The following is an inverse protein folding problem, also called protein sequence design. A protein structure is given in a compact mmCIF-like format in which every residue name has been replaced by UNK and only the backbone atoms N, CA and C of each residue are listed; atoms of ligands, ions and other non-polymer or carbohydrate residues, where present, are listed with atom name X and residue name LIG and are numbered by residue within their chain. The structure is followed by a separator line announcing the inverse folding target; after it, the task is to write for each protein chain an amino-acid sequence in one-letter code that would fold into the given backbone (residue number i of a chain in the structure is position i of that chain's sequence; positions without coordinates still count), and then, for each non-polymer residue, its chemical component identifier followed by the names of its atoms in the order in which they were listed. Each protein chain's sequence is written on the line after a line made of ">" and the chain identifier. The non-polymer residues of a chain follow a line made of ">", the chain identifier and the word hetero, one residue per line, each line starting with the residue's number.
data_IF_983678361713
#
_entry.id   IF_983678361713
#
_cell.length_a   1.000
_cell.length_b   1.000
_cell.length_c   1.000
_cell.angle_alpha   90.00
_cell.angle_beta   90.00
_cell.angle_gamma   90.00
#
_symmetry.space_group_name_H-M   'P 1'
#
loop_
_entity.id
_entity.type
_entity.pdbx_description
1 polymer ?
#
# COMPACT_ATOMS: atom_id res chain seq x y z
N UNK A 1 -17.07 -5.51 -17.74
CA UNK A 1 -16.72 -6.91 -18.11
C UNK A 1 -15.43 -7.38 -18.85
N UNK A 2 -15.01 -8.87 -18.58
CA UNK A 2 -13.79 -9.00 -18.84
C UNK A 2 -13.71 -9.59 -20.13
N UNK A 3 -13.06 -9.57 -20.57
CA UNK A 3 -13.03 -10.31 -22.17
C UNK A 3 -11.86 -11.56 -21.77
N UNK A 4 -12.15 -12.31 -22.74
CA UNK A 4 -11.33 -13.69 -22.29
C UNK A 4 -10.02 -13.79 -22.20
N UNK A 5 -9.50 -14.55 -21.50
CA UNK A 5 -7.97 -14.89 -21.16
C UNK A 5 -7.43 -15.09 -22.35
N UNK A 6 -6.10 -14.85 -22.46
CA UNK A 6 -5.03 -14.51 -23.55
C UNK A 6 -3.69 -14.98 -22.65
N UNK A 7 -3.50 -15.90 -23.33
CA UNK A 7 -1.83 -16.32 -23.24
C UNK A 7 -0.98 -15.33 -23.46
N UNK A 8 -0.43 -14.96 -22.90
CA UNK A 8 0.77 -13.73 -23.17
C UNK A 8 2.07 -14.46 -23.80
N UNK A 9 2.23 -15.36 -25.11
CA UNK A 9 3.09 -16.03 -25.90
C UNK A 9 4.35 -15.17 -25.81
N UNK A 10 4.36 -13.78 -26.36
CA UNK A 10 5.51 -12.72 -25.96
C UNK A 10 6.33 -13.18 -24.84
N UNK A 11 6.41 -13.06 -23.17
CA UNK A 11 6.35 -13.10 -22.02
C UNK A 11 7.13 -14.53 -21.79
N UNK A 12 7.71 -14.62 -22.71
CA UNK A 12 8.71 -16.22 -22.64
C UNK A 12 9.93 -15.86 -23.43
N UNK A 13 10.80 -17.18 -22.43
CA UNK A 13 12.35 -17.37 -22.65
C UNK A 13 12.17 -18.50 -23.01
N UNK A 14 12.61 -19.16 -24.31
CA UNK A 14 13.46 -20.52 -24.65
C UNK A 14 13.13 -21.07 -23.52
N UNK A 15 12.71 -22.68 -23.32
CA UNK A 15 13.05 -23.45 -21.74
C UNK A 15 13.44 -22.54 -20.47
N UNK A 16 12.69 -21.53 -20.24
CA UNK A 16 12.52 -20.79 -19.01
C UNK A 16 10.98 -20.81 -18.98
N UNK A 17 10.57 -20.54 -17.15
CA UNK A 17 8.91 -20.69 -16.56
C UNK A 17 8.85 -19.19 -16.22
N UNK A 18 8.14 -18.56 -17.05
CA UNK A 18 7.93 -17.38 -16.81
C UNK A 18 7.17 -16.97 -15.31
N UNK A 19 7.34 -16.23 -14.01
CA UNK A 19 7.51 -15.86 -13.10
C UNK A 19 6.96 -14.19 -12.51
N UNK A 20 6.37 -14.62 -11.87
CA UNK A 20 6.38 -12.78 -11.11
C UNK A 20 5.83 -11.70 -11.87
N UNK A 21 4.75 -11.52 -12.85
CA UNK A 21 4.04 -10.31 -13.79
C UNK A 21 4.13 -8.92 -12.29
N UNK A 22 5.26 -8.28 -13.16
CA UNK A 22 4.68 -6.84 -12.45
C UNK A 22 4.68 -5.90 -13.52
N UNK A 23 3.34 -5.13 -13.98
CA UNK A 23 2.80 -4.33 -15.03
C UNK A 23 3.26 -2.96 -14.36
N UNK A 24 3.37 -2.24 -15.10
CA UNK A 24 3.86 -0.96 -14.93
C UNK A 24 2.99 -0.08 -16.28
N UNK A 25 2.55 1.10 -15.89
CA UNK A 25 2.28 2.01 -16.80
C UNK A 25 3.00 3.82 -17.24
N UNK A 26 3.57 3.54 -18.09
CA UNK A 26 4.21 5.01 -18.05
C UNK A 26 3.13 6.39 -18.90
N UNK A 27 2.00 6.77 -17.95
CA UNK A 27 1.29 7.87 -18.52
C UNK A 27 1.52 8.63 -19.39
N UNK A 28 3.68 9.31 -19.44
CA UNK A 28 3.82 10.16 -20.49
C UNK A 28 3.85 9.73 -21.99
N UNK A 29 4.32 8.07 -22.06
CA UNK A 29 4.48 7.41 -23.32
C UNK A 29 2.98 7.01 -23.83
N UNK A 30 2.33 6.80 -22.61
CA UNK A 30 1.27 5.83 -23.24
C UNK A 30 1.85 4.00 -23.45
N UNK A 31 2.89 3.68 -22.50
CA UNK A 31 3.27 2.50 -22.84
C UNK A 31 3.03 1.96 -21.93
N UNK A 32 2.71 0.29 -21.80
CA UNK A 32 2.57 -0.18 -20.65
C UNK A 32 3.80 -1.56 -20.75
N UNK A 33 4.23 -1.33 -19.72
CA UNK A 33 5.82 -2.65 -19.81
C UNK A 33 5.24 -3.51 -18.61
N UNK A 34 5.47 -4.77 -19.07
CA UNK A 34 5.28 -6.00 -18.12
C UNK A 34 6.59 -6.92 -17.71
N UNK A 35 7.49 -6.03 -16.64
CA UNK A 35 8.55 -6.64 -16.17
C UNK A 35 7.75 -8.10 -15.67
N UNK A 36 9.08 -9.47 -15.89
CA UNK A 36 8.41 -10.65 -15.50
C UNK A 36 10.30 -11.12 -14.81
N UNK A 37 10.16 -12.29 -13.95
CA UNK A 37 11.32 -12.78 -14.08
C UNK A 37 11.21 -14.73 -14.39
N UNK A 38 12.20 -14.98 -15.59
CA UNK A 38 12.19 -16.01 -16.01
C UNK A 38 12.50 -17.28 -15.43
N UNK A 39 12.42 -18.55 -14.98
CA UNK A 39 13.61 -19.66 -14.46
C UNK A 39 14.04 -20.59 -15.39
N UNK A 40 15.68 -20.67 -15.76
CA UNK A 40 15.33 -22.12 -16.67
C UNK A 40 14.84 -23.52 -16.00
N UNK A 41 14.19 -23.63 -16.90
CA UNK A 41 13.56 -25.50 -16.45
C UNK A 41 12.85 -25.30 -14.98
N UNK A 42 13.17 -25.89 -14.64
CA UNK A 42 12.40 -26.61 -13.22
C UNK A 42 12.95 -26.52 -11.81
N UNK A 43 14.37 -25.80 -12.05
CA UNK A 43 15.39 -25.36 -11.37
C UNK A 43 14.43 -24.52 -9.38
N UNK A 44 14.41 -25.22 -8.49
CA UNK A 44 13.92 -24.41 -7.46
C UNK A 44 14.49 -23.37 -7.24
N UNK A 45 13.66 -22.57 -6.41
CA UNK A 45 14.35 -21.30 -5.58
C UNK A 45 15.37 -21.75 -4.32
N UNK A 46 15.19 -22.45 -3.71
CA UNK A 46 15.40 -23.57 -2.48
C UNK A 46 16.97 -24.20 -3.35
N UNK A 47 17.39 -24.88 -4.22
CA UNK A 47 18.26 -25.00 -5.08
C UNK A 47 19.16 -24.02 -5.47
N UNK A 48 18.84 -23.28 -5.99
CA UNK A 48 19.87 -21.37 -6.56
C UNK A 48 20.27 -21.07 -5.12
N UNK A 49 19.69 -21.26 -4.09
CA UNK A 49 20.16 -20.38 -2.72
C UNK A 49 21.16 -21.32 -2.48
N UNK A 50 20.86 -22.86 -2.00
CA UNK A 50 21.74 -23.81 -1.84
C UNK A 50 23.23 -23.66 -2.38
N UNK A 51 23.01 -23.61 -3.64
CA UNK A 51 24.27 -24.07 -4.88
C UNK A 51 24.69 -22.27 -5.05
N UNK A 52 24.06 -21.93 -4.31
CA UNK A 52 24.83 -20.21 -4.98
C UNK A 52 24.35 -19.84 -6.32
N UNK A 53 24.12 -21.25 -7.13
CA UNK A 53 23.97 -20.89 -8.81
C UNK A 53 22.66 -20.16 -9.11
N UNK A 54 22.48 -19.10 -9.55
CA UNK A 54 21.18 -17.96 -9.42
C UNK A 54 21.22 -18.33 -11.00
N UNK A 55 20.14 -18.53 -11.56
CA UNK A 55 19.70 -19.32 -13.19
C UNK A 55 18.55 -18.32 -13.43
N UNK A 56 18.06 -17.38 -12.50
CA UNK A 56 16.77 -16.39 -12.79
C UNK A 56 17.46 -14.98 -14.04
N UNK A 57 16.31 -14.80 -14.35
CA UNK A 57 16.44 -13.74 -15.73
C UNK A 57 15.84 -12.68 -15.14
N UNK A 58 15.61 -11.76 -15.43
CA UNK A 58 14.82 -10.11 -15.73
C UNK A 58 14.46 -9.93 -16.90
N UNK A 59 13.15 -9.88 -17.17
CA UNK A 59 13.02 -9.75 -18.41
C UNK A 59 11.67 -8.96 -18.80
N UNK A 60 11.37 -8.20 -20.03
CA UNK A 60 10.49 -7.32 -20.04
C UNK A 60 10.02 -7.14 -21.61
N UNK A 61 8.44 -7.33 -21.49
CA UNK A 61 7.73 -7.12 -22.56
C UNK A 61 6.92 -5.61 -22.02
N UNK A 62 6.39 -5.03 -23.65
CA UNK A 62 6.10 -3.57 -23.92
C UNK A 62 5.08 -3.83 -24.40
N UNK A 63 3.85 -2.48 -24.82
CA UNK A 63 2.88 -2.66 -25.34
C UNK A 63 2.45 -1.25 -25.53
N UNK A 64 2.61 -1.03 -26.93
CA UNK A 64 2.43 0.72 -26.94
C UNK A 64 1.06 0.79 -27.56
N UNK A 65 -0.07 -0.12 -28.05
CA UNK A 65 -1.70 -0.24 -27.86
C UNK A 65 -2.39 -0.57 -26.73
N UNK A 66 -2.54 -0.18 -25.81
CA UNK A 66 -2.73 -0.45 -24.50
C UNK A 66 -3.29 -2.03 -24.23
N UNK A 67 -1.99 -2.97 -24.43
CA UNK A 67 -2.31 -4.51 -23.96
C UNK A 67 -2.71 -5.22 -25.13
N UNK A 68 -3.21 -4.38 -26.12
CA UNK A 68 -3.65 -5.67 -27.24
C UNK A 68 -2.62 -6.73 -28.26
N UNK A 69 -1.51 -5.74 -28.35
CA UNK A 69 -0.14 -6.41 -28.56
C UNK A 69 1.38 -6.57 -28.07
N UNK A 70 2.02 -6.99 -28.32
CA UNK A 70 3.09 -7.04 -27.03
C UNK A 70 4.44 -7.08 -27.83
N UNK A 71 5.17 -6.50 -27.63
CA UNK A 71 7.45 -7.11 -27.85
C UNK A 71 7.39 -8.47 -27.66
N UNK A 72 8.58 -8.71 -28.64
CA UNK A 72 9.17 -9.84 -27.57
C UNK A 72 10.22 -9.81 -25.73
N UNK A 73 9.98 -10.93 -25.89
CA UNK A 73 10.77 -10.42 -24.39
C UNK A 73 12.04 -9.98 -24.50
N UNK A 74 12.13 -9.14 -23.36
CA UNK A 74 13.87 -8.40 -23.54
C UNK A 74 14.62 -8.88 -22.31
N UNK A 75 15.68 -9.40 -22.37
CA UNK A 75 16.76 -9.73 -21.17
C UNK A 75 17.43 -8.52 -20.82
N UNK A 76 16.99 -8.06 -19.56
CA UNK A 76 17.40 -6.89 -19.13
C UNK A 76 18.83 -7.60 -17.49
N UNK A 77 18.66 -8.59 -17.80
CA UNK A 77 19.63 -9.51 -16.48
C UNK A 77 20.96 -8.49 -16.59
N UNK A 78 21.37 -8.51 -17.57
CA UNK A 78 22.42 -7.95 -17.98
C UNK A 78 23.09 -6.40 -17.66
N UNK A 79 21.90 -5.94 -18.40
CA UNK A 79 21.84 -4.36 -18.11
C UNK A 79 21.74 -3.74 -17.09
N UNK A 80 20.47 -4.66 -16.02
CA UNK A 80 20.21 -4.02 -14.83
C UNK A 80 21.00 -4.62 -13.37
N UNK A 81 21.57 -5.88 -13.73
CA UNK A 81 22.60 -6.99 -12.95
C UNK A 81 23.60 -6.92 -13.21
N UNK A 82 24.37 -6.46 -14.34
CA UNK A 82 25.73 -6.84 -14.41
C UNK A 82 26.74 -6.98 -13.49
N UNK A 83 27.66 -7.93 -14.10
CA UNK A 83 29.25 -8.06 -13.46
C UNK A 83 29.09 -8.45 -11.61
N UNK A 84 28.39 -7.73 -11.05
CA UNK A 84 28.52 -7.51 -9.54
C UNK A 84 27.98 -8.31 -8.81
N UNK A 85 27.34 -9.87 -9.28
CA UNK A 85 26.81 -10.98 -8.50
C UNK A 85 28.71 -12.19 -8.60
N UNK A 86 29.06 -12.41 -7.70
CA UNK A 86 29.53 -13.39 -7.69
C UNK A 86 29.53 -13.46 -6.00
N UNK A 87 28.21 -12.81 -5.58
CA UNK A 87 27.58 -13.43 -4.04
C UNK A 87 26.06 -12.88 -3.70
N UNK A 88 25.48 -12.07 -4.51
CA UNK A 88 24.51 -11.24 -4.34
C UNK A 88 23.13 -11.71 -4.92
N UNK A 89 22.07 -12.01 -3.91
CA UNK A 89 21.07 -12.46 -4.56
C UNK A 89 20.22 -11.46 -4.56
N UNK A 90 19.49 -11.80 -6.03
CA UNK A 90 19.13 -10.44 -6.29
C UNK A 90 17.93 -10.00 -5.43
N UNK A 91 18.24 -9.59 -4.37
CA UNK A 91 17.32 -8.73 -3.35
C UNK A 91 17.24 -6.83 -3.41
N UNK A 92 16.59 -6.83 -3.56
CA UNK A 92 16.23 -5.28 -3.79
C UNK A 92 16.54 -4.36 -2.53
N UNK A 93 17.58 -3.19 -2.49
CA UNK A 93 17.84 -2.49 -1.88
C UNK A 93 18.19 -2.59 0.02
N UNK A 94 19.89 -2.18 -0.01
CA UNK A 94 20.14 -1.12 0.85
C UNK A 94 20.51 -1.91 2.25
N UNK A 95 21.51 -1.40 2.68
CA UNK A 95 22.26 -1.77 4.19
C UNK A 95 21.25 -1.05 4.92
N UNK A 96 20.16 -1.84 5.62
CA UNK A 96 19.14 -1.14 6.88
C UNK A 96 18.25 -2.54 7.03
N UNK A 97 18.55 -3.90 7.37
CA UNK A 97 17.86 -4.62 7.72
C UNK A 97 16.31 -5.46 6.96
N UNK A 98 16.48 -4.63 6.06
CA UNK A 98 15.67 -5.53 5.23
C UNK A 98 16.59 -6.57 4.02
N UNK A 99 17.57 -6.63 4.27
CA UNK A 99 18.39 -7.68 3.92
C UNK A 99 18.37 -9.42 3.77
N UNK A 100 16.82 -9.45 4.26
CA UNK A 100 16.02 -10.69 4.02
C UNK A 100 15.11 -11.14 3.94
N UNK A 101 14.55 -9.35 3.41
CA UNK A 101 13.00 -10.04 3.30
C UNK A 101 12.80 -10.00 1.74
N UNK A 102 12.35 -11.21 1.47
CA UNK A 102 11.87 -11.77 0.36
C UNK A 102 11.07 -10.79 -0.65
N UNK A 103 10.62 -9.99 0.24
CA UNK A 103 9.53 -9.00 -0.69
C UNK A 103 9.33 -7.89 -0.03
N UNK A 104 9.10 -6.56 -0.83
CA UNK A 104 8.57 -5.40 -0.50
C UNK A 104 7.92 -4.82 -1.06
N UNK A 105 7.23 -3.69 -0.86
CA UNK A 105 6.38 -2.57 -1.92
C UNK A 105 6.73 -1.30 -1.26
N UNK A 106 6.78 -0.44 -2.77
CA UNK A 106 7.44 0.71 -2.36
C UNK A 106 6.07 1.74 -2.70
N UNK A 107 5.61 3.14 -2.23
CA UNK A 107 4.95 4.21 -2.54
C UNK A 107 5.57 5.45 -1.69
N UNK A 108 5.53 6.77 -3.00
CA UNK A 108 6.08 7.81 -2.97
C UNK A 108 4.58 8.55 -1.99
N UNK A 109 4.79 9.28 -1.05
CA UNK A 109 3.90 9.53 0.15
C UNK A 109 4.48 11.05 0.07
N UNK A 110 3.60 12.18 -0.91
CA UNK A 110 3.53 13.25 -0.50
C UNK A 110 2.60 13.98 1.06
N UNK A 111 3.62 15.46 1.08
CA UNK A 111 2.72 15.93 2.47
C UNK A 111 2.20 17.24 2.07
N UNK A 112 1.51 18.06 2.90
CA UNK A 112 0.74 19.46 3.10
C UNK A 112 1.88 20.42 2.87
N UNK A 113 2.55 20.28 3.18
CA UNK A 113 4.04 21.03 3.33
C UNK A 113 5.08 21.30 1.91
N UNK A 114 4.43 19.75 1.09
CA UNK A 114 4.83 19.96 -0.36
C UNK A 114 6.13 18.90 -0.60
N UNK A 115 6.72 18.38 0.99
CA UNK A 115 7.67 17.24 0.92
C UNK A 115 7.24 15.94 0.82
N UNK A 116 8.15 15.33 0.05
CA UNK A 116 7.86 13.62 -0.50
C UNK A 116 8.79 12.61 0.66
N UNK A 117 8.24 11.72 0.76
CA UNK A 117 9.03 10.76 1.31
C UNK A 117 8.64 9.11 0.37
N UNK A 118 10.00 7.51 0.36
CA UNK A 118 9.65 7.09 0.19
C UNK A 118 9.10 6.17 1.22
N UNK A 119 7.87 5.50 1.41
CA UNK A 119 7.58 4.67 2.46
C UNK A 119 7.79 3.73 1.59
N UNK A 120 8.00 1.93 2.39
CA UNK A 120 8.49 1.04 2.21
C UNK A 120 7.77 0.48 2.95
N UNK A 121 7.08 -0.51 2.69
CA UNK A 121 6.01 -1.72 3.42
C UNK A 121 7.51 -3.45 2.98
N UNK A 122 7.92 -4.50 4.65
CA UNK A 122 8.58 -5.23 3.81
C UNK A 122 8.72 -6.38 4.69
N UNK A 123 8.06 -7.55 4.67
CA UNK A 123 8.60 -8.73 4.85
C UNK A 123 9.49 -8.49 6.50
N UNK A 124 8.29 -9.30 7.67
CA UNK A 124 9.95 -9.41 8.82
C UNK A 124 9.20 -10.96 9.25
N UNK A 125 10.08 -12.19 9.53
CA UNK A 125 9.94 -12.73 10.81
C UNK A 125 9.51 -12.39 11.88
N UNK A 126 9.34 -11.56 12.54
CA UNK A 126 8.51 -11.23 13.32
C UNK A 126 6.81 -11.29 13.61
N UNK A 127 6.28 -12.15 12.65
CA UNK A 127 4.89 -12.21 12.37
C UNK A 127 4.45 -10.51 12.30
N UNK A 128 4.95 -9.46 11.82
CA UNK A 128 4.57 -8.11 11.37
C UNK A 128 5.16 -7.74 10.38
N UNK A 129 4.48 -7.09 9.33
CA UNK A 129 4.91 -5.88 8.78
C UNK A 129 6.19 -5.00 9.18
N UNK A 130 6.90 -4.83 8.07
CA UNK A 130 8.26 -3.74 8.82
C UNK A 130 8.11 -2.61 7.63
N UNK A 131 8.15 -1.32 8.35
CA UNK A 131 7.62 -0.24 7.87
C UNK A 131 9.05 0.51 7.93
N UNK A 132 9.76 1.04 6.58
CA UNK A 132 10.72 2.28 6.78
C UNK A 132 10.40 3.09 5.91
N UNK A 133 11.19 4.40 6.17
CA UNK A 133 11.14 5.30 5.21
C UNK A 133 12.34 6.11 4.75
N UNK A 134 12.26 6.97 3.51
CA UNK A 134 13.51 7.27 3.49
C UNK A 134 13.06 9.06 2.45
N UNK A 135 13.68 9.51 2.83
CA UNK A 135 13.76 10.92 2.44
C UNK A 135 14.56 11.63 1.41
N UNK A 136 15.29 10.93 0.88
CA UNK A 136 16.38 11.08 -0.17
C UNK A 136 16.27 10.35 -1.27
N UNK A 137 14.73 10.16 -1.81
CA UNK A 137 14.69 9.06 -3.01
C UNK A 137 14.88 7.94 -2.92
N UNK A 138 14.95 7.20 -1.95
CA UNK A 138 15.47 5.98 -2.02
C UNK A 138 16.86 5.50 -1.66
N UNK A 139 17.66 6.08 -1.87
CA UNK A 139 19.46 6.64 -1.60
C UNK A 139 19.91 5.71 0.00
N UNK A 140 18.83 6.08 1.07
CA UNK A 140 18.99 5.67 2.21
C UNK A 140 17.54 5.76 3.33
N UNK A 141 17.09 3.88 3.48
CA UNK A 141 15.92 4.37 4.42
C UNK A 141 16.43 4.32 6.00
N UNK A 142 15.86 4.96 6.75
CA UNK A 142 15.39 5.00 8.35
C UNK A 142 15.02 3.53 8.84
N UNK A 143 15.69 3.69 10.13
CA UNK A 143 15.40 2.22 10.80
C UNK A 143 14.46 1.71 10.97
N UNK A 144 14.04 0.27 10.18
CA UNK A 144 12.44 0.05 10.38
C UNK A 144 11.52 0.01 11.83
N UNK A 145 10.22 -0.04 11.23
CA UNK A 145 9.40 -0.17 12.45
C UNK A 145 8.38 -1.14 12.50
N UNK A 146 8.22 -2.08 13.21
CA UNK A 146 7.29 -2.80 13.22
C UNK A 146 5.79 -2.66 13.50
N UNK A 147 4.87 -2.77 11.88
CA UNK A 147 3.39 -1.90 12.36
C UNK A 147 3.29 -3.42 12.85
N UNK A 148 2.33 -2.80 14.33
CA UNK A 148 1.29 -4.20 14.69
C UNK A 148 -0.11 -4.21 14.29
N UNK A 149 -0.21 -3.24 13.40
CA UNK A 149 -1.97 -3.58 12.49
C UNK A 149 -1.95 -4.66 11.75
N UNK A 150 -0.54 -4.70 10.99
CA UNK A 150 -0.42 -5.53 9.62
C UNK A 150 0.48 -6.28 9.90
N UNK A 151 -0.29 -7.63 10.31
CA UNK A 151 0.53 -9.06 10.51
C UNK A 151 0.78 -9.61 9.30
N UNK A 152 2.18 -10.29 9.41
CA UNK A 152 2.61 -11.25 8.72
C UNK A 152 2.48 -13.30 8.90
N UNK A 153 1.89 -13.69 8.16
CA UNK A 153 1.55 -15.17 8.73
C UNK A 153 2.70 -16.00 8.59
N UNK A 154 3.39 -17.33 9.40
CA UNK A 154 4.64 -17.91 9.32
C UNK A 154 5.34 -18.92 8.35
N UNK A 155 4.51 -18.36 7.07
CA UNK A 155 4.94 -19.07 5.84
C UNK A 155 5.24 -17.49 4.50
N UNK A 156 4.86 -16.29 5.42
CA UNK A 156 4.48 -15.31 4.43
C UNK A 156 3.59 -15.70 3.37
N UNK A 157 3.58 -13.96 2.94
CA UNK A 157 2.68 -13.68 1.93
C UNK A 157 3.04 -12.28 1.18
N UNK A 158 2.55 -11.97 -0.50
CA UNK A 158 3.01 -10.90 -0.92
C UNK A 158 1.55 -9.96 -0.55
N UNK A 159 1.68 -8.67 0.18
CA UNK A 159 0.52 -7.98 -0.04
C UNK A 159 0.64 -6.95 -0.95
N UNK A 160 -0.14 -6.11 -1.29
CA UNK A 160 0.07 -4.71 -2.44
C UNK A 160 -0.41 -3.91 -1.78
N UNK A 161 0.42 -2.81 -1.95
CA UNK A 161 0.51 -1.38 -1.49
C UNK A 161 0.23 0.04 -2.04
N UNK A 162 -0.75 0.54 -2.31
CA UNK A 162 -0.97 2.02 -3.06
C UNK A 162 -0.59 3.74 -2.84
N UNK A 163 -0.81 4.02 -2.87
CA UNK A 163 -0.52 5.37 -2.00
C UNK A 163 -1.90 6.11 -3.63
N UNK A 164 -2.68 6.90 -2.47
CA UNK A 164 -3.53 8.02 -3.49
C UNK A 164 -3.72 9.43 -2.82
N UNK A 165 -4.30 10.44 -3.57
CA UNK A 165 -4.48 11.80 -2.51
C UNK A 165 -5.33 11.65 -1.75
N UNK A 166 -4.67 12.23 -0.81
CA UNK A 166 -6.09 12.12 0.35
C UNK A 166 -7.23 12.99 -0.38
N UNK A 167 -8.79 12.61 -0.14
CA UNK A 167 -9.80 13.54 -0.18
C UNK A 167 -9.93 14.77 0.01
N UNK A 168 -10.37 15.71 -0.54
CA UNK A 168 -10.53 17.11 -0.13
C UNK A 168 -11.93 16.75 0.71
N UNK A 169 -12.24 16.82 1.82
CA UNK A 169 -13.33 16.73 2.13
C UNK A 169 -13.93 17.73 2.76
N UNK A 170 -14.89 18.58 1.82
CA UNK A 170 -15.53 19.64 2.00
C UNK A 170 -16.56 19.31 3.04
N UNK A 171 -16.74 19.38 4.16
CA UNK A 171 -17.16 19.22 5.17
C UNK A 171 -18.51 20.36 4.95
N UNK A 172 -19.44 19.79 4.47
CA UNK A 172 -21.23 20.90 4.44
C UNK A 172 -21.11 21.62 5.90
N UNK A 173 -20.94 23.17 6.16
CA UNK A 173 -21.40 23.55 7.35
C UNK A 173 -23.12 23.84 6.92
N UNK A 174 -23.80 22.54 8.34
CA UNK A 174 -25.07 22.69 8.43
C UNK A 174 -25.66 24.38 8.50
N UNK A 175 -26.56 24.99 7.96
CA UNK A 175 -26.92 26.08 7.76
C UNK A 175 -27.36 26.02 9.71
N UNK A 176 -27.12 27.07 10.24
CA UNK A 176 -27.29 27.53 11.92
C UNK A 176 -28.60 28.07 11.51
N UNK A 177 -29.57 27.71 11.67
CA UNK A 177 -30.96 28.23 12.41
C UNK A 177 -30.94 28.78 13.78
N UNK A 178 -31.06 29.54 13.79
CA UNK A 178 -31.18 30.00 15.42
C UNK A 178 -32.17 29.83 16.39
N UNK A 179 -31.97 28.96 17.42
CA UNK A 179 -32.83 29.05 18.65
C UNK A 179 -32.16 27.93 19.28
N UNK A 180 -32.34 28.68 20.53
CA UNK A 180 -31.47 27.86 21.84
C UNK A 180 -32.32 26.92 22.92
N UNK A 181 -31.37 26.36 23.83
CA UNK A 181 -30.83 24.65 23.93
C UNK A 181 -31.51 23.49 24.52
N UNK A 182 -30.85 22.57 24.22
CA UNK A 182 -31.56 21.43 25.53
C UNK A 182 -30.34 19.94 24.99
N UNK A 183 -30.25 19.49 26.36
CA UNK A 183 -29.16 19.22 26.61
C UNK A 183 -28.95 17.69 26.02
N UNK A 184 -27.57 17.30 25.47
CA UNK A 184 -27.43 15.89 25.12
C UNK A 184 -26.38 15.57 24.17
N UNK A 185 -25.23 14.79 24.72
CA UNK A 185 -24.29 14.04 24.69
C UNK A 185 -22.62 14.48 23.70
N UNK A 186 -22.28 15.44 23.55
CA UNK A 186 -21.01 15.71 23.64
C UNK A 186 -20.06 14.28 22.88
N UNK A 187 -20.31 14.26 21.86
CA UNK A 187 -19.58 13.33 20.75
C UNK A 187 -18.20 14.27 20.64
N UNK A 188 -16.89 13.57 21.29
CA UNK A 188 -15.35 14.30 20.66
C UNK A 188 -15.00 14.08 19.31
N UNK A 189 -15.03 15.05 18.82
CA UNK A 189 -14.64 15.21 17.58
C UNK A 189 -12.96 14.63 17.14
N UNK A 190 -13.28 14.30 15.76
CA UNK A 190 -11.97 14.10 14.89
C UNK A 190 -11.06 15.20 15.43
N UNK A 191 -9.75 14.87 15.51
CA UNK A 191 -8.54 16.15 15.49
C UNK A 191 -8.33 16.73 14.21
N UNK A 192 -9.06 16.83 13.12
CA UNK A 192 -9.30 17.33 11.82
C UNK A 192 -10.72 18.10 11.78
N UNK A 193 -10.21 19.49 12.51
CA UNK A 193 -10.92 20.63 11.92
C UNK A 193 -9.86 21.59 11.60
N UNK A 194 -9.81 22.18 9.99
CA UNK A 194 -9.09 22.96 9.95
C UNK A 194 -9.39 24.53 10.72
N UNK A 195 -8.22 25.28 11.63
CA UNK A 195 -8.96 26.01 12.24
C UNK A 195 -9.00 27.57 11.15
N UNK A 196 -10.46 27.72 11.62
CA UNK A 196 -11.21 28.44 10.94
C UNK A 196 -10.63 29.52 9.55
N UNK A 197 -10.86 29.62 8.63
CA UNK A 197 -10.36 30.61 7.87
C UNK A 197 -11.30 31.40 7.75
N UNK A 198 -11.87 32.70 8.73
CA UNK A 198 -12.08 33.87 8.62
C UNK A 198 -11.98 34.35 7.19
N UNK A 199 -13.72 33.92 6.73
CA UNK A 199 -13.33 35.25 5.47
C UNK A 199 -13.24 36.11 6.11
N UNK A 200 -11.96 37.34 6.41
CA UNK A 200 -12.26 38.76 6.57
C UNK A 200 -12.82 39.11 5.22
N UNK A 201 -14.24 40.08 5.49
CA UNK A 201 -14.74 41.08 4.27
C UNK A 201 -14.21 41.92 3.96
N UNK A 202 -13.58 41.75 2.62
CA UNK A 202 -12.28 42.59 2.29
C UNK A 202 -13.01 43.89 1.97
N UNK A 203 -11.56 45.04 2.42
CA UNK A 203 -11.13 45.77 2.06
C UNK A 203 -10.55 46.16 0.87
N UNK A 204 -10.69 46.74 -0.25
CA UNK A 204 -9.86 46.65 -0.98
C UNK A 204 -8.28 46.96 -1.41
N UNK A 205 -7.53 46.40 -2.07
CA UNK A 205 -6.39 47.22 -2.58
C UNK A 205 -5.21 46.18 -1.71
N UNK A 206 -5.20 45.11 -2.11
CA UNK A 206 -3.65 44.74 -2.15
C UNK A 206 -3.43 43.30 -3.16
N UNK A 207 -1.99 43.54 -3.70
CA UNK A 207 -1.78 42.76 -5.09
C UNK A 207 -1.82 40.96 -4.43
N UNK A 208 -2.85 40.11 -5.39
CA UNK A 208 -2.72 38.86 -5.17
C UNK A 208 -1.60 37.97 -4.52
N UNK A 209 -0.76 37.85 -3.68
CA UNK A 209 -0.15 36.87 -2.89
C UNK A 209 0.24 35.68 -3.71
N UNK A 210 0.86 35.10 -4.55
CA UNK A 210 0.95 33.74 -4.85
C UNK A 210 0.09 32.48 -3.96
N UNK A 211 -1.19 31.93 -4.18
CA UNK A 211 -1.80 30.83 -3.09
C UNK A 211 -1.22 30.18 -3.13
N UNK A 212 -0.90 29.39 -2.22
CA UNK A 212 -0.02 28.24 -1.50
C UNK A 212 -0.89 27.52 -2.58
N UNK A 213 -0.33 26.43 -2.91
CA UNK A 213 -0.58 25.60 -3.57
C UNK A 213 -0.27 24.53 -2.28
N UNK A 214 -1.41 24.14 -1.82
CA UNK A 214 -1.99 22.61 -1.30
C UNK A 214 -1.86 21.58 -2.16
N UNK A 215 -0.67 20.72 -1.88
CA UNK A 215 -0.96 19.66 -1.93
C UNK A 215 -1.18 18.91 -1.06
N UNK A 216 -2.29 17.76 -2.00
CA UNK A 216 -2.60 16.49 -0.98
C UNK A 216 -2.13 15.54 -0.33
N UNK A 217 -2.14 15.50 1.09
CA UNK A 217 -1.33 14.89 1.38
C UNK A 217 -1.62 13.24 0.81
N UNK A 218 -0.91 12.22 1.25
CA UNK A 218 -0.75 11.09 0.40
C UNK A 218 -1.61 10.04 2.13
N UNK A 219 -2.95 8.88 1.12
CA UNK A 219 -2.97 8.31 1.90
C UNK A 219 -2.77 6.91 1.55
N UNK A 220 -2.50 6.07 1.77
CA UNK A 220 -1.99 4.31 1.71
C UNK A 220 -3.04 3.55 2.09
N UNK A 221 -3.23 2.32 1.31
CA UNK A 221 -4.11 1.41 1.58
C UNK A 221 -3.16 0.15 1.49
N UNK A 222 -3.35 -0.90 1.95
CA UNK A 222 -2.76 -2.50 1.99
C UNK A 222 -3.61 -3.47 2.13
N UNK A 223 -3.47 -4.11 1.36
CA UNK A 223 -4.45 -5.76 1.00
C UNK A 223 -3.42 -6.65 1.34
N UNK A 224 -3.79 -7.42 2.56
CA UNK A 224 -3.64 -8.72 3.01
C UNK A 224 -3.91 -9.44 4.00
N UNK A 225 -4.16 -10.80 3.93
CA UNK A 225 -4.54 -11.74 4.75
C UNK A 225 -4.50 -11.26 5.95
N UNK A 226 -5.53 -11.29 6.75
CA UNK A 226 -5.58 -10.72 8.49
C UNK A 226 -5.19 -11.66 9.56
N UNK A 227 -5.27 -12.95 9.26
CA UNK A 227 -4.42 -13.74 10.16
C UNK A 227 -3.21 -13.74 10.27
N UNK A 228 -2.61 -13.82 11.28
CA UNK A 228 -1.39 -13.83 12.02
C UNK A 228 -0.94 -15.64 12.06
N UNK A 229 -2.10 -16.59 12.01
CA UNK A 229 -1.55 -17.95 11.78
C UNK A 229 -1.90 -18.98 10.85
N UNK A 230 -2.50 -17.88 9.74
CA UNK A 230 -2.53 -18.25 8.40
C UNK A 230 -3.27 -17.22 7.41
N UNK A 231 -2.80 -17.89 5.91
CA UNK A 231 -3.27 -17.05 4.70
C UNK A 231 -4.88 -17.30 4.92
N UNK A 232 -5.94 -16.58 5.55
CA UNK A 232 -7.06 -16.45 5.53
C UNK A 232 -7.38 -15.42 5.74
N UNK A 233 -8.58 -14.70 5.10
CA UNK A 233 -9.51 -13.48 5.08
C UNK A 233 -8.73 -12.33 4.97
N UNK A 234 -8.79 -12.13 3.42
CA UNK A 234 -8.10 -11.16 2.77
C UNK A 234 -9.27 -9.59 3.12
N UNK A 235 -7.76 -8.46 4.04
CA UNK A 235 -8.47 -7.24 4.21
C UNK A 235 -7.56 -6.20 3.94
N UNK A 236 -8.21 -5.27 3.92
CA UNK A 236 -7.86 -3.47 3.76
C UNK A 236 -7.72 -2.91 4.82
N UNK A 237 -6.39 -2.55 4.83
CA UNK A 237 -6.37 -1.49 5.65
C UNK A 237 -5.65 -0.12 5.20
N UNK A 238 -6.28 0.95 5.56
CA UNK A 238 -5.85 2.12 5.56
C UNK A 238 -5.22 2.49 6.46
N UNK A 239 -3.71 3.64 5.80
CA UNK A 239 -3.17 4.78 7.08
C UNK A 239 -3.64 6.00 5.85
N UNK A 240 -4.11 6.92 7.15
CA UNK A 240 -4.33 8.69 6.64
C UNK A 240 -3.10 9.44 6.62
N UNK A 241 -2.53 8.75 7.89
CA UNK A 241 -0.74 9.35 8.00
C UNK A 241 0.30 8.37 7.56
N UNK A 242 0.58 7.86 6.91
CA UNK A 242 1.44 6.87 6.55
C UNK A 242 3.03 6.95 7.08
N UNK A 243 3.58 8.09 7.50
CA UNK A 243 5.04 8.41 8.50
C UNK A 243 4.83 7.51 9.60
N UNK A 244 3.48 8.01 10.34
CA UNK A 244 3.18 7.25 11.62
C UNK A 244 3.00 5.64 11.62
N UNK A 245 3.93 4.26 11.77
CA UNK A 245 3.27 3.22 12.65
C UNK A 245 2.25 2.73 12.97
N UNK A 246 1.19 3.58 13.65
CA UNK A 246 0.09 3.12 14.49
C UNK A 246 -0.86 3.77 13.66
N UNK A 247 -0.78 4.86 12.65
CA UNK A 247 -1.71 5.64 12.19
C UNK A 247 -2.47 3.96 11.33
N UNK A 248 -2.39 3.03 11.14
CA UNK A 248 -2.94 2.02 10.32
C UNK A 248 -4.09 1.22 11.25
N UNK A 249 -4.89 1.17 10.10
CA UNK A 249 -6.93 0.77 10.75
C UNK A 249 -6.75 -0.57 11.09
N UNK A 250 -7.68 -1.01 11.38
CA UNK A 250 -8.34 -2.34 11.55
C UNK A 250 -8.73 -2.36 10.21
N UNK A 251 -8.52 -4.01 10.06
CA UNK A 251 -8.88 -4.22 8.50
C UNK A 251 -10.65 -4.57 8.11
N UNK A 252 -10.98 -3.69 6.73
CA UNK A 252 -12.04 -4.52 6.42
C UNK A 252 -11.91 -5.30 5.66
N UNK A 253 -12.34 -6.60 6.19
CA UNK A 253 -12.31 -7.95 5.46
C UNK A 253 -13.51 -8.28 3.77
N UNK A 254 -12.72 -7.85 2.94
CA UNK A 254 -13.33 -8.16 1.71
C UNK A 254 -13.53 -9.31 1.12
N UNK A 255 -12.98 -10.52 2.10
CA UNK A 255 -13.53 -11.82 1.49
C UNK A 255 -13.23 -12.91 3.17
N UNK A 256 -14.08 -13.43 3.40
CA UNK A 256 -13.98 -14.27 4.56
C UNK A 256 -13.78 -15.79 4.29
N UNK A 257 -12.09 -16.28 4.22
CA UNK A 257 -12.18 -17.76 3.70
C UNK A 257 -10.49 -17.90 3.66
N UNK A 258 -9.90 -18.99 2.85
CA UNK A 258 -8.36 -19.05 2.37
C UNK A 258 -8.32 -18.05 1.64
N UNK A 259 -7.29 -16.74 1.80
CA UNK A 259 -6.70 -16.24 0.41
C UNK A 259 -4.95 -15.46 1.19
N UNK A 260 -4.76 -15.33 -0.16
CA UNK A 260 -3.19 -15.07 -0.37
C UNK A 260 -2.48 -14.21 -1.01
N UNK A 261 -2.31 -13.97 -2.21
CA UNK A 261 -1.41 -12.95 -2.64
C UNK A 261 -2.63 -12.06 -3.31
N UNK A 262 -2.20 -10.73 -3.18
CA UNK A 262 -2.60 -9.60 -3.81
C UNK A 262 -2.36 -8.75 -4.39
N UNK A 263 -3.12 -7.89 -5.44
CA UNK A 263 -2.85 -6.63 -6.19
C UNK A 263 -3.96 -5.61 -6.41
N UNK A 264 -3.00 -4.37 -5.71
CA UNK A 264 -4.02 -3.22 -5.79
C UNK A 264 -3.82 -2.24 -7.24
N UNK A 265 -5.13 -1.55 -7.30
CA UNK A 265 -4.80 -0.62 -8.29
C UNK A 265 -5.77 0.47 -7.97
N UNK A 266 -5.34 2.01 -7.97
CA UNK A 266 -5.78 3.07 -7.98
C UNK A 266 -6.58 3.43 -9.13
N UNK A 267 -7.51 3.97 -9.01
CA UNK A 267 -8.64 4.47 -9.76
C UNK A 267 -9.60 5.66 -9.94
N UNK A 268 -9.14 6.23 -11.00
CA UNK A 268 -10.23 7.62 -10.82
C UNK A 268 -11.29 7.55 -11.72
N UNK A 269 -12.64 7.13 -10.96
CA UNK A 269 -13.91 7.01 -12.07
C UNK A 269 -14.85 8.46 -12.35
N UNK A 270 -15.40 8.65 -13.69
CA UNK A 270 -15.87 9.75 -14.05
C UNK A 270 -17.62 9.75 -12.97
N UNK A 271 -18.03 10.42 -12.20
CA UNK A 271 -18.83 10.61 -11.73
C UNK A 271 -19.97 10.97 -12.77
N UNK A 272 -21.02 9.75 -12.59
CA UNK A 272 -22.10 9.97 -13.79
C UNK A 272 -22.89 11.38 -13.69
N UNK A 273 -23.30 11.74 -12.39
CA UNK A 273 -24.55 12.44 -11.80
C UNK A 273 -24.40 13.46 -10.70
N UNK A 274 -22.78 14.10 -11.12
CA UNK A 274 -22.50 15.39 -10.41
C UNK A 274 -23.30 16.51 -11.57
N UNK A 275 -23.66 17.50 -10.44
CA UNK A 275 -24.60 18.71 -10.94
C UNK A 275 -23.36 19.77 -11.26
N UNK A 276 -22.32 19.42 -11.17
CA UNK A 276 -21.04 20.23 -11.72
C UNK A 276 -20.42 19.23 -12.58
N UNK A 277 -20.33 19.84 -13.73
CA UNK A 277 -19.33 18.92 -14.39
C UNK A 277 -17.54 18.47 -14.42
N UNK A 278 -17.22 17.84 -13.93
CA UNK A 278 -15.79 17.51 -14.03
C UNK A 278 -15.78 16.40 -12.11
N UNK A 279 -16.42 16.19 -11.67
CA UNK A 279 -16.20 15.06 -10.07
C UNK A 279 -15.72 13.66 -10.57
N UNK A 280 -14.45 13.46 -10.26
CA UNK A 280 -14.15 12.19 -10.34
C UNK A 280 -14.02 11.31 -8.33
N UNK A 281 -14.55 10.05 -9.02
CA UNK A 281 -14.81 9.20 -7.39
C UNK A 281 -13.48 8.24 -7.81
N UNK A 282 -13.35 8.33 -6.27
CA UNK A 282 -11.99 7.29 -5.89
C UNK A 282 -12.34 6.31 -6.03
N UNK A 283 -12.07 5.65 -6.71
CA UNK A 283 -11.70 3.95 -6.45
C UNK A 283 -10.98 2.91 -6.41
N UNK A 284 -11.16 1.81 -5.75
CA UNK A 284 -9.70 0.81 -5.97
C UNK A 284 -10.31 -0.72 -6.48
N UNK A 285 -9.25 -1.59 -7.17
CA UNK A 285 -9.38 -2.37 -7.56
C UNK A 285 -8.69 -3.52 -7.00
N UNK A 286 -8.94 -4.79 -6.59
CA UNK A 286 -7.94 -5.92 -5.44
C UNK A 286 -7.93 -7.00 -6.53
N UNK A 287 -7.04 -7.69 -7.08
CA UNK A 287 -6.98 -8.95 -7.36
C UNK A 287 -6.33 -9.54 -6.60
N UNK A 288 -7.21 -11.07 -6.17
CA UNK A 288 -6.37 -11.41 -4.79
C UNK A 288 -7.16 -13.49 -5.26
N UNK A 289 -6.03 -13.73 -4.47
CA UNK A 289 -6.10 -15.47 -4.89
C UNK A 289 -6.94 -15.83 -3.26
N UNK A 290 -7.83 -16.76 -4.14
CA UNK A 290 -8.48 -16.92 -2.69
C UNK A 290 -9.32 -18.65 -2.86
N UNK A 291 -10.22 -19.39 -2.31
CA UNK A 291 -10.55 -20.27 -2.53
C UNK A 291 -11.54 -20.84 -1.35
N UNK A 292 -12.03 -21.91 -2.00
CA UNK A 292 -13.05 -22.44 -0.23
C UNK A 292 -12.46 -23.74 0.76
N UNK A 293 -11.46 -24.06 0.44
CA UNK A 293 -10.14 -25.22 0.53
C UNK A 293 -8.91 -24.68 1.43
N UNK A 294 -8.51 -24.08 -0.01
CA UNK A 294 -7.02 -23.45 -0.23
C UNK A 294 -7.28 -22.36 -0.91
N UNK A 295 -6.60 -21.03 -0.86
CA UNK A 295 -6.00 -19.96 -1.22
C UNK A 295 -5.63 -19.80 -2.48
N UNK A 296 -5.35 -21.09 -3.32
CA UNK A 296 -5.02 -20.99 -4.84
C UNK A 296 -6.21 -21.65 -5.95
N UNK A 297 -7.35 -21.48 -5.09
CA UNK A 297 -7.90 -22.73 -6.17
C UNK A 297 -8.66 -21.38 -7.44
N UNK A 298 -8.85 -20.42 -7.05
CA UNK A 298 -8.63 -19.09 -8.07
C UNK A 298 -8.22 -17.58 -7.90
N UNK A 299 -8.45 -16.68 -8.58
CA UNK A 299 -8.01 -15.49 -8.84
C UNK A 299 -9.27 -14.70 -8.49
N UNK A 300 -9.56 -13.44 -7.92
CA UNK A 300 -10.86 -12.86 -7.14
C UNK A 300 -10.82 -11.59 -8.13
N UNK A 301 -11.69 -10.90 -8.35
CA UNK A 301 -11.58 -9.54 -8.68
C UNK A 301 -12.72 -8.75 -7.52
N UNK A 302 -12.08 -7.53 -6.85
CA UNK A 302 -12.74 -7.17 -5.94
C UNK A 302 -13.10 -5.34 -6.30
N UNK A 303 -13.74 -4.49 -6.72
CA UNK A 303 -14.17 -2.98 -6.62
C UNK A 303 -14.77 -2.56 -5.78
N UNK A 304 -13.61 -1.65 -4.76
CA UNK A 304 -14.93 -0.74 -4.41
C UNK A 304 -14.41 0.69 -4.02
N UNK A 305 -15.10 1.49 -4.16
CA UNK A 305 -14.87 2.90 -3.84
C UNK A 305 -14.58 3.28 -2.24
N UNK A 306 -13.75 4.79 -2.17
CA UNK A 306 -13.23 4.93 -0.94
C UNK A 306 -14.58 5.46 0.16
N UNK A 307 -15.82 5.55 -0.43
CA UNK A 307 -16.35 5.53 0.36
C UNK A 307 -16.82 4.22 1.10
N UNK A 308 -16.50 3.26 0.21
CA UNK A 308 -17.07 1.14 0.85
C UNK A 308 -15.66 1.32 1.96
N UNK A 309 -14.41 1.80 1.76
CA UNK A 309 -13.40 1.60 2.79
C UNK A 309 -13.62 2.82 4.06
N UNK A 310 -14.13 4.14 3.65
CA UNK A 310 -14.23 4.82 5.09
C UNK A 310 -15.26 4.35 6.02
N UNK A 311 -16.41 3.84 5.05
CA UNK A 311 -17.57 2.89 5.64
C UNK A 311 -17.86 1.52 6.97
N UNK A 312 -17.12 0.75 5.96
CA UNK A 312 -16.25 -0.64 6.96
C UNK A 312 -14.87 -0.51 7.05
N UNK A 313 -14.10 0.68 7.32
CA UNK A 313 -12.93 0.78 8.24
C UNK A 313 -13.49 1.23 9.73
N UNK A 314 -13.77 1.32 10.96
CA UNK A 314 -14.32 2.42 11.83
C UNK A 314 -12.80 3.08 11.99
N UNK A 315 -12.92 4.32 11.53
CA UNK A 315 -11.83 5.44 11.89
C UNK A 315 -12.15 5.89 13.42
N UNK A 316 -12.15 4.95 13.87
CA UNK A 316 -12.32 5.41 15.58
C UNK A 316 -10.61 5.91 15.61
N UNK A 317 -10.49 7.25 16.82
CA UNK A 317 -9.38 7.40 17.48
C UNK A 317 -9.30 5.87 18.65
N UNK A 318 -7.80 5.46 18.37
CA UNK A 318 -8.09 4.67 19.78
C UNK A 318 -8.16 5.50 20.69
N UNK A 319 -9.07 5.03 21.56
CA UNK A 319 -8.98 5.59 23.35
C UNK A 319 -7.82 5.01 23.86
N UNK A 320 -7.02 5.80 24.69
CA UNK A 320 -6.24 5.32 25.28
C UNK A 320 -6.42 4.25 26.30
N UNK A 321 -5.60 3.49 26.35
CA UNK A 321 -6.30 2.30 27.64
C UNK A 321 -6.59 2.57 29.06
N UNK A 322 -7.78 2.60 29.40
CA UNK A 322 -8.31 3.17 30.78
C UNK A 322 -7.38 2.44 31.78
N UNK A 323 -5.98 3.01 32.24
CA UNK A 323 -5.39 2.37 32.93
C UNK A 323 -6.35 1.85 34.11
N UNK A 324 -6.08 0.27 34.39
CA UNK A 324 -6.29 -0.57 35.53
C UNK A 324 -5.92 0.19 36.66
N UNK A 325 -5.94 1.01 37.39
CA UNK A 325 -5.64 1.53 38.75
C UNK A 325 -4.85 0.25 39.61
N UNK A 326 -3.72 0.58 39.56
CA UNK A 326 -2.51 0.33 40.20
C UNK A 326 -2.75 0.06 42.01
N UNK A 327 -3.01 -1.53 41.86
CA UNK A 327 -2.43 -1.87 43.28
C UNK A 327 -0.93 -1.63 43.33
N UNK A 328 -0.61 -0.71 44.49
CA UNK A 328 0.98 -0.64 44.83
C UNK A 328 1.38 -1.94 45.68
N UNK A 329 2.09 -2.84 45.05
CA UNK A 329 2.82 -3.53 45.59
C UNK A 329 3.98 -2.89 46.26
N UNK A 330 4.06 -3.20 47.63
CA UNK A 330 5.35 -2.57 47.72
C UNK A 330 6.74 -2.92 47.54
N UNK A 331 7.45 -2.30 47.32
CA UNK A 331 8.93 -2.41 47.20
C UNK A 331 9.41 -3.09 48.92
N UNK A 332 9.66 -4.55 48.31
CA UNK A 332 10.97 -4.93 49.76
C UNK A 332 12.32 -5.19 48.65
N UNK A 333 13.03 -4.39 49.56
CA UNK A 333 14.58 -4.27 49.00
C UNK A 333 15.30 -5.68 49.91
N UNK A 334 16.13 -6.14 49.54
CA UNK A 334 16.92 -7.41 49.33
C UNK A 334 18.31 -6.59 49.22
N UNK A 335 18.96 -5.99 50.24
CA UNK A 335 20.03 -5.46 49.50
C UNK A 335 21.34 -6.89 50.22
N UNK A 336 22.59 -7.27 49.70
CA UNK A 336 23.86 -7.43 49.85
C UNK A 336 23.34 -9.13 50.71
N UNK A 337 24.57 -9.94 49.86
CA UNK A 337 26.06 -9.89 49.39
C UNK A 337 26.25 -10.60 47.97
#
# INVERSE_FOLDING_TARGET
>A
QWEDMRVLETATLQHHRSMNPCPLYDEFTGTLFLFFITVLGRTPEAYQIVTGQNVTRLCCVTSADQGLSWSTATDLTQQVIGATIKGTQLGVLGEGGCDRSGECQLVSVDEEDGSNVLYCNARSPLGFRVQALSTDDGAVFHGGQLVQRLVEPPHGCHGSVIGFPAPLVYVPTASRDTGMPSRGLGCRLLPWAPRSVTLVQGDSAATPSPTPFFQAPTWILYSHPTSPMSRVNMGVHLSTFPRDAESWTEPWVIYEGPSAYSDLAYLELPQRDAPVAGGTAIAFACLYENGTRSPYEQISFSMFTLHDVLQNIPLTAAAPPRGRGGKRKRRRSCFIS
#
